data_IF_608121698495
#
_entry.id   IF_608121698495
#
_cell.length_a   1.000
_cell.length_b   1.000
_cell.length_c   1.000
_cell.angle_alpha   90.00
_cell.angle_beta   90.00
_cell.angle_gamma   90.00
#
_symmetry.space_group_name_H-M   'P 1'
#
loop_
_entity.id
_entity.type
_entity.pdbx_description
1 polymer ?
#
# COMPACT_ATOMS: atom_id res chain seq x y z
N UNK A 1 -40.69 -70.57 -9.64
CA UNK A 1 -39.14 -70.34 -10.51
C UNK A 1 -40.12 -69.38 -10.97
N UNK A 2 -39.84 -68.11 -11.39
CA UNK A 2 -39.67 -67.07 -12.98
C UNK A 2 -38.02 -66.93 -13.51
N UNK A 3 -38.71 -67.18 -14.67
CA UNK A 3 -37.46 -67.22 -16.07
C UNK A 3 -36.90 -65.98 -16.19
N UNK A 4 -35.58 -66.09 -16.39
CA UNK A 4 -34.91 -64.92 -17.14
C UNK A 4 -34.97 -64.80 -18.47
N UNK A 5 -34.57 -63.71 -18.65
CA UNK A 5 -33.62 -62.68 -19.73
C UNK A 5 -34.24 -61.26 -20.36
N UNK A 6 -33.31 -60.76 -19.92
CA UNK A 6 -32.68 -59.81 -20.56
C UNK A 6 -33.10 -58.86 -21.92
N UNK A 7 -33.39 -57.72 -22.19
CA UNK A 7 -32.47 -56.88 -22.90
C UNK A 7 -32.40 -55.65 -22.29
N UNK A 8 -31.54 -54.64 -21.83
CA UNK A 8 -30.65 -53.90 -22.85
C UNK A 8 -31.59 -52.65 -23.14
N UNK A 9 -31.05 -52.02 -22.64
CA UNK A 9 -31.04 -50.01 -22.80
C UNK A 9 -30.14 -49.20 -22.14
N UNK A 10 -28.94 -49.21 -22.48
CA UNK A 10 -28.15 -48.04 -21.77
C UNK A 10 -28.94 -46.92 -21.74
N UNK A 11 -28.61 -45.95 -20.88
CA UNK A 11 -28.36 -44.21 -21.16
C UNK A 11 -27.30 -43.83 -19.85
N UNK A 12 -26.33 -43.64 -20.59
CA UNK A 12 -25.48 -43.03 -20.00
C UNK A 12 -25.39 -41.57 -20.05
N UNK A 13 -25.68 -40.71 -19.67
CA UNK A 13 -26.18 -39.46 -19.25
C UNK A 13 -24.42 -38.78 -18.63
N UNK A 14 -24.36 -38.68 -20.29
CA UNK A 14 -22.67 -37.56 -19.57
C UNK A 14 -23.20 -36.13 -19.54
N UNK A 15 -23.06 -35.71 -18.71
CA UNK A 15 -23.15 -34.39 -18.84
C UNK A 15 -22.03 -34.02 -18.78
N UNK A 16 -21.01 -33.53 -20.46
CA UNK A 16 -20.21 -32.64 -20.41
C UNK A 16 -20.11 -31.08 -19.93
N UNK A 17 -20.13 -31.01 -18.52
CA UNK A 17 -20.26 -29.83 -17.99
C UNK A 17 -18.84 -29.06 -18.87
N UNK A 18 -19.46 -28.80 -19.88
CA UNK A 18 -18.14 -27.55 -20.93
C UNK A 18 -18.01 -26.46 -19.63
N UNK A 19 -17.00 -26.26 -19.15
CA UNK A 19 -15.90 -25.48 -18.70
C UNK A 19 -15.54 -24.63 -19.77
N UNK A 20 -16.76 -23.48 -20.07
CA UNK A 20 -16.03 -22.40 -21.36
C UNK A 20 -15.05 -21.78 -20.35
N UNK A 21 -13.96 -21.94 -20.38
CA UNK A 21 -12.71 -20.68 -20.35
C UNK A 21 -13.31 -20.17 -20.90
N UNK A 22 -14.00 -18.68 -20.66
CA UNK A 22 -13.96 -17.67 -21.46
C UNK A 22 -12.47 -17.27 -21.42
N UNK A 23 -11.97 -17.37 -22.92
CA UNK A 23 -10.69 -16.46 -23.03
C UNK A 23 -10.64 -15.42 -23.08
N UNK A 24 -10.70 -14.54 -22.00
CA UNK A 24 -10.39 -13.15 -21.43
C UNK A 24 -9.37 -12.89 -23.03
N UNK A 25 -9.92 -12.30 -23.49
CA UNK A 25 -9.12 -11.69 -24.94
C UNK A 25 -7.83 -10.74 -23.80
N UNK A 26 -7.21 -11.05 -23.81
CA UNK A 26 -6.05 -9.83 -22.63
C UNK A 26 -5.91 -8.42 -23.09
N UNK A 27 -6.62 -8.10 -22.83
CA UNK A 27 -7.07 -6.25 -22.43
C UNK A 27 -5.99 -6.16 -21.25
N UNK A 28 -5.84 -5.19 -21.85
CA UNK A 28 -4.00 -4.10 -20.93
C UNK A 28 -5.05 -3.62 -19.88
N UNK A 29 -4.25 -2.94 -18.70
CA UNK A 29 -5.64 -2.34 -17.63
C UNK A 29 -5.25 -1.04 -17.93
N UNK A 30 -6.34 -0.34 -18.24
CA UNK A 30 -6.46 1.30 -18.52
C UNK A 30 -5.67 1.51 -17.25
N UNK A 31 -4.85 2.80 -17.05
CA UNK A 31 -4.26 3.29 -16.54
C UNK A 31 -4.49 3.68 -14.58
N UNK A 32 -5.80 4.03 -15.01
CA UNK A 32 -6.62 3.93 -13.65
C UNK A 32 -6.79 2.64 -12.82
N UNK A 33 -6.99 1.50 -13.26
CA UNK A 33 -7.25 0.17 -13.68
C UNK A 33 -6.00 -0.36 -12.72
N UNK A 34 -4.82 -0.39 -13.60
CA UNK A 34 -3.39 -0.26 -13.32
C UNK A 34 -3.31 0.16 -12.37
N UNK A 35 -3.40 1.44 -12.14
CA UNK A 35 -3.17 2.13 -10.38
C UNK A 35 -3.55 1.29 -9.41
N UNK A 36 -5.11 1.38 -9.20
CA UNK A 36 -5.79 0.77 -8.29
C UNK A 36 -5.43 -0.88 -8.32
N UNK A 37 -4.73 -1.51 -8.75
CA UNK A 37 -4.11 -2.98 -8.71
C UNK A 37 -2.99 -2.99 -8.33
N UNK A 38 -1.82 -1.77 -8.53
CA UNK A 38 -0.58 -1.62 -7.91
C UNK A 38 -0.39 -1.00 -6.48
N UNK A 39 -1.24 -0.24 -6.33
CA UNK A 39 -1.95 -0.01 -5.11
C UNK A 39 -2.28 -1.00 -3.94
N UNK A 40 -3.03 -1.61 -4.22
CA UNK A 40 -3.35 -2.73 -3.52
C UNK A 40 -1.73 -4.06 -3.39
N UNK A 41 -1.21 -4.47 -4.25
CA UNK A 41 0.05 -4.48 -4.27
C UNK A 41 1.05 -4.16 -2.97
N UNK A 42 1.34 -2.80 -3.20
CA UNK A 42 2.32 -1.93 -2.80
C UNK A 42 1.81 -2.19 -1.10
N UNK A 43 0.83 -1.60 -0.94
CA UNK A 43 0.11 -1.21 0.25
C UNK A 43 -0.06 -2.72 1.04
N UNK A 44 -0.56 -3.87 0.61
CA UNK A 44 -1.08 -4.69 1.08
C UNK A 44 -0.57 -6.14 1.22
N UNK A 45 0.27 -6.06 -0.28
CA UNK A 45 0.71 -7.75 -0.12
C UNK A 45 -0.07 -8.29 -1.13
N UNK A 46 -0.79 -7.40 -1.66
CA UNK A 46 -1.91 -8.29 -2.83
C UNK A 46 -1.94 -9.11 -3.63
N UNK A 47 -1.79 -10.24 -3.22
CA UNK A 47 -1.28 -11.61 -4.29
C UNK A 47 -2.09 -11.82 -5.35
N UNK A 48 -3.80 -12.02 -4.88
CA UNK A 48 -4.69 -11.51 -6.32
C UNK A 48 -4.63 -10.57 -7.33
N UNK A 49 -4.11 -9.47 -6.66
CA UNK A 49 -3.70 -8.45 -7.59
C UNK A 49 -3.13 -8.46 -8.31
N UNK A 50 -1.69 -8.80 -7.37
CA UNK A 50 -0.58 -9.36 -8.25
C UNK A 50 -0.53 -10.18 -9.39
N UNK A 51 -0.97 -11.36 -9.28
CA UNK A 51 -1.31 -12.45 -10.02
C UNK A 51 -2.36 -11.87 -11.07
N UNK A 52 -3.80 -11.06 -11.04
CA UNK A 52 -4.46 -10.46 -12.13
C UNK A 52 -3.11 -9.49 -13.07
N UNK A 53 -2.40 -8.65 -12.44
CA UNK A 53 -2.10 -7.18 -13.07
C UNK A 53 -0.89 -8.59 -14.06
N UNK A 54 -0.16 -9.14 -13.39
CA UNK A 54 0.92 -10.11 -14.07
C UNK A 54 0.11 -10.53 -15.49
N UNK A 55 -0.85 -11.31 -15.58
CA UNK A 55 -1.29 -11.85 -16.32
C UNK A 55 -1.74 -10.89 -17.51
N UNK A 56 -2.66 -9.42 -17.34
CA UNK A 56 -2.79 -8.48 -17.78
C UNK A 56 -1.92 -7.55 -18.69
N UNK A 57 -0.61 -7.93 -18.38
CA UNK A 57 0.71 -7.00 -18.18
C UNK A 57 1.43 -7.73 -19.60
N UNK A 58 1.47 -9.08 -19.24
CA UNK A 58 2.08 -10.17 -19.84
C UNK A 58 3.84 -10.36 -19.28
N UNK A 59 3.79 -9.61 -18.48
CA UNK A 59 5.24 -9.91 -17.37
C UNK A 59 4.77 -10.27 -16.11
N UNK A 60 5.50 -10.59 -15.22
CA UNK A 60 5.81 -11.10 -13.51
C UNK A 60 5.56 -9.69 -12.86
N UNK A 61 4.71 -9.31 -12.22
CA UNK A 61 5.29 -8.09 -11.26
C UNK A 61 5.49 -8.28 -9.92
N UNK A 62 7.19 -7.31 -9.82
CA UNK A 62 7.72 -8.50 -8.31
C UNK A 62 7.13 -8.34 -7.38
N UNK A 63 7.17 -9.70 -6.32
CA UNK A 63 6.96 -9.70 -5.37
C UNK A 63 7.66 -8.52 -4.30
N UNK A 64 6.82 -7.31 -3.29
CA UNK A 64 7.17 -6.58 -2.78
C UNK A 64 7.77 -6.62 -1.19
N UNK A 65 7.60 -7.83 -0.90
CA UNK A 65 7.60 -8.48 0.29
C UNK A 65 9.02 -7.61 0.84
N UNK A 66 10.46 -8.09 0.35
CA UNK A 66 11.33 -7.28 0.92
C UNK A 66 11.42 -6.17 0.82
N UNK A 67 10.61 -5.27 -0.41
CA UNK A 67 10.54 -3.83 0.00
C UNK A 67 9.62 -3.18 1.14
N UNK A 68 8.79 -4.41 1.88
CA UNK A 68 7.72 -3.75 2.72
C UNK A 68 9.01 -4.29 4.16
N UNK A 69 9.46 -5.14 4.04
CA UNK A 69 10.40 -5.25 4.94
C UNK A 69 11.16 -4.47 5.55
N UNK A 70 11.76 -3.90 4.43
CA UNK A 70 13.04 -2.59 4.31
C UNK A 70 12.31 -1.37 4.57
N UNK A 71 10.76 -1.07 4.65
CA UNK A 71 10.06 0.04 4.98
C UNK A 71 9.78 0.33 6.30
N UNK A 72 9.52 -1.38 6.95
CA UNK A 72 9.50 -1.67 8.57
C UNK A 72 10.36 -1.13 8.72
N UNK A 73 11.68 -1.92 8.14
CA UNK A 73 13.04 -1.64 8.99
C UNK A 73 13.65 -0.24 9.09
N UNK A 74 13.34 0.41 7.92
CA UNK A 74 13.66 2.02 8.16
C UNK A 74 13.19 3.10 9.59
N UNK A 75 11.71 2.63 9.14
CA UNK A 75 10.15 2.99 10.34
C UNK A 75 11.30 2.87 11.72
N UNK A 76 11.51 1.87 11.71
CA UNK A 76 12.04 1.31 13.27
C UNK A 76 13.04 2.07 13.73
N UNK A 77 14.26 2.29 12.64
CA UNK A 77 15.12 3.22 12.71
C UNK A 77 15.07 4.76 12.99
N UNK A 78 14.05 5.42 12.50
CA UNK A 78 13.60 6.56 12.78
C UNK A 78 12.55 6.77 14.15
N UNK A 79 11.63 6.03 14.33
CA UNK A 79 10.85 5.74 15.31
C UNK A 79 11.85 5.99 16.32
N UNK A 80 13.06 4.76 16.88
CA UNK A 80 14.13 5.13 17.85
C UNK A 80 14.71 6.02 17.97
N UNK A 81 15.26 6.51 16.82
CA UNK A 81 16.09 7.70 17.08
C UNK A 81 15.66 8.95 17.75
N UNK A 82 14.12 8.74 17.16
CA UNK A 82 13.69 9.80 17.90
C UNK A 82 12.97 9.84 19.15
N UNK A 83 12.87 8.75 19.41
CA UNK A 83 12.12 8.62 20.94
C UNK A 83 13.66 8.06 22.08
N UNK A 84 14.33 7.66 20.99
CA UNK A 84 15.91 6.93 22.39
C UNK A 84 16.50 8.11 22.70
N UNK A 85 16.89 9.39 22.44
CA UNK A 85 17.61 10.17 22.96
C UNK A 85 17.84 10.32 24.31
N UNK A 86 18.83 9.99 25.26
CA UNK A 86 19.29 10.04 26.58
C UNK A 86 19.60 8.50 27.12
N UNK A 87 20.87 8.66 27.88
CA UNK A 87 21.58 7.21 28.63
C UNK A 87 20.20 5.91 29.17
N UNK A 88 18.86 6.38 28.72
CA UNK A 88 17.97 5.37 29.19
C UNK A 88 17.05 4.93 27.56
N UNK A 89 16.87 3.51 27.14
CA UNK A 89 15.79 3.51 26.43
C UNK A 89 14.31 3.63 26.98
N UNK A 90 13.47 4.28 26.46
CA UNK A 90 12.34 4.73 27.06
C UNK A 90 11.33 3.08 27.35
N UNK A 91 11.64 2.86 28.36
CA UNK A 91 10.95 1.68 29.23
C UNK A 91 9.24 2.27 29.48
N UNK A 92 8.42 1.62 28.83
CA UNK A 92 7.18 1.45 28.84
C UNK A 92 6.27 0.58 27.95
N UNK A 93 5.28 0.72 28.41
CA UNK A 93 4.37 -0.56 27.82
C UNK A 93 4.17 -0.76 26.23
N UNK A 94 4.46 0.54 25.67
CA UNK A 94 4.23 0.58 24.16
C UNK A 94 5.90 0.75 23.71
N UNK A 95 6.32 -0.35 22.83
CA UNK A 95 7.57 -0.30 22.08
C UNK A 95 7.62 0.22 20.78
N UNK A 96 8.56 0.93 20.33
CA UNK A 96 8.74 0.74 19.05
C UNK A 96 8.62 -0.05 18.06
N UNK A 97 8.85 -1.69 18.09
CA UNK A 97 8.23 -2.34 17.61
C UNK A 97 6.35 -2.41 17.18
N UNK A 98 5.68 -2.02 18.19
CA UNK A 98 4.00 -2.14 18.13
C UNK A 98 3.82 -0.76 17.42
N UNK A 99 4.86 0.82 17.54
CA UNK A 99 4.61 1.20 16.41
C UNK A 99 4.98 1.12 15.17
N UNK A 100 5.77 0.29 14.92
CA UNK A 100 6.37 -0.01 13.32
C UNK A 100 4.95 -1.12 13.15
N UNK A 101 4.56 -2.12 13.85
CA UNK A 101 3.26 -3.04 13.77
C UNK A 101 2.34 -2.36 13.44
N UNK A 102 1.98 -1.48 14.33
CA UNK A 102 0.49 -0.47 13.63
C UNK A 102 0.75 0.58 12.49
N UNK A 103 1.93 0.79 12.13
CA UNK A 103 2.00 1.40 10.76
C UNK A 103 1.75 0.30 9.28
N UNK A 104 2.05 -0.62 9.26
CA UNK A 104 2.33 -1.92 8.85
C UNK A 104 0.78 -2.26 8.94
N UNK A 105 0.39 -2.67 10.05
CA UNK A 105 -1.67 -2.96 9.83
C UNK A 105 -2.53 -1.64 9.79
N UNK A 106 -1.59 -0.39 9.49
CA UNK A 106 -2.62 0.97 8.47
C UNK A 106 -2.45 0.61 7.28
N UNK A 107 -0.96 0.42 7.09
CA UNK A 107 -0.93 0.05 5.70
C UNK A 107 -1.61 -0.64 4.27
N UNK A 108 -1.51 -1.99 5.36
CA UNK A 108 -2.59 -3.26 4.94
C UNK A 108 -4.20 -3.11 4.52
N UNK A 109 -4.29 -1.84 5.26
CA UNK A 109 -6.41 -1.92 4.73
C UNK A 109 -6.41 0.13 4.19
N UNK A 110 -5.31 0.58 4.29
CA UNK A 110 -5.17 1.62 3.66
C UNK A 110 -5.24 1.50 2.04
N UNK A 111 -6.56 2.43 1.13
CA UNK A 111 -7.32 2.12 0.23
C UNK A 111 -6.76 3.63 -0.33
N UNK A 112 -6.25 3.25 -1.74
CA UNK A 112 -5.77 4.03 -3.10
C UNK A 112 -6.70 3.98 -4.10
N UNK A 113 -7.65 5.01 -4.53
CA UNK A 113 -8.03 4.83 -5.69
C UNK A 113 -8.12 5.99 -6.86
N UNK A 114 -7.78 5.80 -7.96
CA UNK A 114 -7.55 6.19 -9.17
C UNK A 114 -8.93 7.40 -9.20
N UNK A 115 -8.51 8.77 -9.69
CA UNK A 115 -9.66 9.50 -9.69
C UNK A 115 -9.83 10.06 -11.34
N UNK A 116 -8.93 9.93 -11.60
CA UNK A 116 -8.67 10.82 -12.92
C UNK A 116 -7.40 10.36 -14.39
N UNK A 117 -7.02 10.21 -14.98
CA UNK A 117 -5.89 10.24 -16.08
C UNK A 117 -6.09 10.73 -17.05
N UNK A 118 -5.00 11.94 -17.03
CA UNK A 118 -4.91 12.70 -18.40
C UNK A 118 -3.92 12.12 -19.14
N UNK A 119 -3.72 11.91 -20.60
CA UNK A 119 -2.71 11.39 -21.46
C UNK A 119 -1.95 12.66 -21.68
N UNK A 120 -0.36 12.01 -21.73
CA UNK A 120 -0.04 13.63 -22.06
C UNK A 120 -0.20 13.84 -23.95
N UNK A 121 0.07 15.36 -24.16
CA UNK A 121 -0.13 16.06 -25.40
C UNK A 121 0.97 15.75 -26.07
N UNK A 122 2.15 15.32 -25.42
CA UNK A 122 3.46 15.28 -26.25
C UNK A 122 3.42 14.01 -26.95
N UNK A 123 3.60 14.27 -28.44
CA UNK A 123 3.36 13.01 -29.09
C UNK A 123 4.90 12.15 -29.15
N UNK A 124 6.00 12.78 -28.34
CA UNK A 124 7.23 12.21 -28.12
C UNK A 124 7.38 11.29 -26.53
N UNK A 125 6.01 11.43 -26.48
CA UNK A 125 5.70 10.80 -24.89
C UNK A 125 5.26 9.45 -24.92
N UNK A 126 4.57 9.09 -26.46
CA UNK A 126 4.60 7.49 -26.59
C UNK A 126 5.47 7.05 -27.00
N UNK A 127 5.63 5.84 -26.84
CA UNK A 127 6.58 4.70 -27.32
C UNK A 127 6.00 3.96 -28.22
N UNK A 128 4.62 3.58 -27.96
CA UNK A 128 4.10 3.13 -28.99
C UNK A 128 2.59 3.40 -28.50
N UNK A 129 1.32 2.79 -29.29
CA UNK A 129 -0.06 3.34 -29.31
C UNK A 129 -0.33 2.63 -27.69
N UNK A 130 -0.09 2.01 -27.12
CA UNK A 130 -0.47 1.64 -26.17
C UNK A 130 0.23 1.81 -24.90
N UNK A 131 1.30 2.57 -25.31
CA UNK A 131 2.09 3.37 -23.96
C UNK A 131 1.90 4.42 -23.45
N UNK A 132 1.02 4.98 -23.04
CA UNK A 132 0.53 6.18 -22.93
C UNK A 132 0.76 6.91 -21.79
N UNK A 133 1.70 7.88 -21.84
CA UNK A 133 2.43 8.45 -20.46
C UNK A 133 1.14 9.34 -20.29
N UNK A 134 1.05 9.55 -19.01
CA UNK A 134 -0.20 10.63 -18.28
C UNK A 134 0.16 10.87 -17.14
N UNK A 135 -0.62 11.87 -16.58
CA UNK A 135 -0.92 13.08 -15.66
C UNK A 135 -2.03 11.62 -15.13
N UNK A 136 -1.84 11.08 -13.41
CA UNK A 136 -2.86 10.18 -12.74
C UNK A 136 -3.29 11.19 -11.70
N UNK A 137 -4.10 11.76 -11.35
CA UNK A 137 -4.77 12.20 -10.27
C UNK A 137 -5.78 10.80 -8.92
N UNK A 138 -5.48 10.42 -7.79
CA UNK A 138 -5.83 9.52 -7.25
C UNK A 138 -6.34 9.93 -5.33
N UNK A 139 -7.46 9.62 -4.23
CA UNK A 139 -7.20 9.11 -3.29
C UNK A 139 -6.90 8.77 -2.30
N UNK A 140 -6.27 8.77 -1.62
CA UNK A 140 -5.89 7.86 -0.32
C UNK A 140 -7.01 8.22 0.58
N UNK A 141 -7.01 6.94 1.36
CA UNK A 141 -8.31 6.81 2.74
C UNK A 141 -7.29 6.98 3.93
N UNK A 142 -6.85 7.60 4.75
CA UNK A 142 -5.61 8.27 5.47
C UNK A 142 -6.28 8.56 6.93
N UNK A 143 -5.54 8.81 7.83
CA UNK A 143 -6.06 9.30 9.05
C UNK A 143 -5.50 10.64 8.70
N UNK A 144 -5.43 11.57 9.92
CA UNK A 144 -5.32 12.80 9.57
C UNK A 144 -3.99 13.09 10.89
N UNK A 145 -2.66 13.48 10.44
CA UNK A 145 -1.58 13.43 11.29
C UNK A 145 -1.63 14.36 11.92
N UNK A 146 -2.21 15.73 12.12
CA UNK A 146 -2.25 17.00 12.78
C UNK A 146 -2.67 16.42 14.03
N UNK A 147 -3.53 15.59 14.49
CA UNK A 147 -3.76 14.97 16.09
C UNK A 147 -2.22 14.56 16.53
N UNK A 148 -1.24 14.34 16.34
CA UNK A 148 -0.21 14.27 16.76
C UNK A 148 0.62 15.14 17.15
N UNK A 149 0.34 16.27 16.32
CA UNK A 149 1.89 17.56 16.46
C UNK A 149 1.63 17.95 17.67
N UNK A 150 0.95 18.31 18.82
CA UNK A 150 0.78 18.83 20.15
C UNK A 150 1.39 17.41 20.95
N UNK A 151 1.62 16.35 20.95
CA UNK A 151 1.87 15.19 21.63
C UNK A 151 3.80 15.37 20.81
N UNK A 152 3.94 15.28 19.37
CA UNK A 152 5.50 15.14 19.19
C UNK A 152 6.05 16.95 19.52
N UNK A 153 5.49 17.52 19.74
CA UNK A 153 6.00 18.89 20.42
C UNK A 153 5.81 19.02 21.82
N UNK A 154 5.64 18.40 22.42
CA UNK A 154 5.92 17.85 24.16
C UNK A 154 7.33 17.11 23.91
N UNK A 155 6.93 16.45 23.28
CA UNK A 155 8.44 15.49 23.55
C UNK A 155 9.53 16.40 22.63
N UNK A 156 9.38 17.27 22.05
CA UNK A 156 10.59 18.22 21.54
C UNK A 156 11.17 18.95 23.18
N UNK A 157 10.17 19.72 23.54
CA UNK A 157 10.86 20.59 24.64
C UNK A 157 10.43 19.63 25.72
N UNK A 158 10.72 18.58 25.93
CA UNK A 158 11.06 17.78 27.51
C UNK A 158 12.51 17.78 27.43
N UNK A 159 12.53 17.74 28.98
CA UNK A 159 13.84 17.81 29.36
C UNK A 159 14.50 16.39 29.25
N UNK A 160 15.98 16.37 29.15
CA UNK A 160 16.40 15.11 29.70
C UNK A 160 16.09 14.08 30.56
N UNK A 161 16.45 12.99 30.56
CA UNK A 161 16.11 12.24 31.41
C UNK A 161 14.56 11.40 31.89
N UNK A 162 13.99 11.50 32.88
CA UNK A 162 12.52 10.88 33.43
C UNK A 162 11.85 11.43 32.57
N UNK A 163 11.65 12.48 32.42
CA UNK A 163 10.80 13.93 31.80
C UNK A 163 10.79 13.22 30.08
N UNK A 164 11.72 13.60 29.32
CA UNK A 164 11.69 12.86 27.99
C UNK A 164 11.44 11.19 27.62
N UNK A 165 11.65 10.70 28.66
CA UNK A 165 11.42 9.07 28.64
C UNK A 165 9.60 9.30 28.79
N UNK A 166 8.96 10.11 29.84
CA UNK A 166 7.25 10.01 30.06
C UNK A 166 7.19 10.76 28.27
N UNK A 167 7.79 11.69 27.98
CA UNK A 167 7.14 12.35 26.54
C UNK A 167 7.15 11.40 25.49
N UNK A 168 8.43 10.63 25.37
CA UNK A 168 8.46 9.43 24.35
C UNK A 168 7.19 8.36 24.49
N UNK A 169 6.98 7.96 25.58
CA UNK A 169 6.11 6.66 25.73
C UNK A 169 4.33 7.63 25.60
N UNK A 170 4.45 8.85 26.09
CA UNK A 170 2.91 9.64 25.67
C UNK A 170 3.06 9.51 24.09
N UNK A 171 3.78 9.57 23.40
CA UNK A 171 4.30 10.05 21.53
C UNK A 171 3.69 8.32 21.15
N UNK A 172 4.31 7.47 21.51
CA UNK A 172 4.25 5.94 21.38
C UNK A 172 3.17 5.50 21.14
N UNK A 173 2.47 5.89 22.56
CA UNK A 173 0.78 5.17 22.76
C UNK A 173 0.41 5.69 21.86
N UNK A 174 0.07 7.35 21.68
CA UNK A 174 -0.93 8.40 21.05
C UNK A 174 -0.99 7.75 19.62
N UNK A 175 0.05 7.64 18.80
CA UNK A 175 0.72 7.33 17.67
C UNK A 175 0.47 5.70 17.34
N UNK A 176 0.72 4.93 18.26
CA UNK A 176 -0.30 3.80 17.99
C UNK A 176 -1.66 3.70 18.28
N UNK A 177 -2.51 4.11 19.26
CA UNK A 177 -3.75 4.44 19.06
C UNK A 177 -4.42 5.14 18.01
N UNK A 178 -3.79 6.11 17.80
CA UNK A 178 -4.04 6.99 16.31
C UNK A 178 -3.98 6.18 14.96
N UNK A 179 -3.11 5.39 14.78
CA UNK A 179 -3.08 4.29 13.56
C UNK A 179 -4.19 3.48 13.47
N UNK A 180 -4.52 3.12 14.69
CA UNK A 180 -5.38 1.82 14.92
C UNK A 180 -6.82 2.67 15.23
N UNK A 181 -6.79 3.73 15.69
CA UNK A 181 -8.54 3.86 15.36
C UNK A 181 -8.64 5.33 15.14
N UNK A 182 -7.96 6.21 14.62
CA UNK A 182 -8.57 7.50 13.57
C UNK A 182 -9.15 6.94 12.52
N UNK A 183 -10.31 7.39 12.21
CA UNK A 183 -11.26 7.82 11.13
C UNK A 183 -10.28 8.03 9.95
N UNK A 184 -10.49 7.43 8.70
CA UNK A 184 -10.04 7.91 7.21
C UNK A 184 -10.62 9.08 6.93
N UNK A 185 -9.41 9.77 6.46
CA UNK A 185 -9.98 10.84 5.69
C UNK A 185 -9.33 11.02 4.12
N UNK A 186 -10.25 11.53 3.46
CA UNK A 186 -9.35 11.81 1.36
C UNK A 186 -8.33 12.28 1.81
N UNK A 187 -7.21 11.80 0.98
CA UNK A 187 -5.91 12.49 1.20
C UNK A 187 -5.80 12.60 -1.04
N UNK A 188 -5.81 13.83 -1.35
CA UNK A 188 -5.76 13.94 -2.57
C UNK A 188 -4.22 13.92 -3.17
N UNK A 189 -3.89 12.98 -3.99
CA UNK A 189 -2.63 13.04 -4.44
C UNK A 189 -2.71 13.32 -6.63
N UNK A 190 -1.57 13.07 -7.09
CA UNK A 190 -1.17 13.44 -8.25
C UNK A 190 0.54 12.98 -8.95
N UNK A 191 0.19 12.07 -9.65
CA UNK A 191 1.63 11.22 -10.07
C UNK A 191 1.71 11.99 -11.95
N UNK A 192 2.26 12.99 -11.91
CA UNK A 192 2.60 13.74 -12.84
C UNK A 192 2.76 13.00 -14.11
N UNK A 193 3.53 11.96 -14.49
CA UNK A 193 4.21 10.88 -15.11
C UNK A 193 3.68 9.61 -14.57
N UNK A 194 2.32 8.48 -15.11
CA UNK A 194 2.16 7.48 -14.97
C UNK A 194 2.02 6.90 -16.34
N UNK A 195 2.69 5.51 -16.46
CA UNK A 195 2.71 5.12 -17.56
C UNK A 195 2.81 3.61 -17.47
N UNK A 196 2.90 2.79 -18.84
CA UNK A 196 2.75 1.54 -18.52
C UNK A 196 4.81 1.00 -17.93
N UNK A 197 4.69 0.06 -17.55
CA UNK A 197 6.28 -0.71 -17.03
C UNK A 197 6.44 -1.62 -17.90
N UNK A 198 7.54 -1.16 -18.45
CA UNK A 198 7.87 -2.29 -19.56
C UNK A 198 8.93 -3.34 -18.72
N UNK A 199 9.26 -2.99 -17.77
CA UNK A 199 9.76 -3.93 -16.98
C UNK A 199 9.26 -4.24 -15.87
N UNK A 200 10.05 -5.32 -14.89
CA UNK A 200 9.76 -5.37 -13.57
C UNK A 200 10.26 -3.58 -12.54
N UNK A 201 11.50 -3.27 -12.67
CA UNK A 201 12.40 -2.40 -12.40
C UNK A 201 11.45 -0.64 -12.24
N UNK A 202 10.63 -0.72 -13.76
CA UNK A 202 10.00 0.39 -13.85
C UNK A 202 8.83 0.51 -12.76
N UNK A 203 8.13 -0.82 -12.54
CA UNK A 203 6.94 -0.90 -12.02
C UNK A 203 7.09 -1.10 -10.46
N UNK A 204 8.27 -1.01 -9.86
CA UNK A 204 8.83 -1.15 -8.45
C UNK A 204 9.14 0.61 -8.39
N UNK A 205 9.66 1.32 -9.34
CA UNK A 205 9.76 2.74 -9.65
C UNK A 205 8.41 3.51 -9.39
N UNK A 206 7.01 3.10 -10.21
CA UNK A 206 6.06 3.30 -10.33
C UNK A 206 5.45 3.20 -8.85
N UNK A 207 5.94 2.28 -7.81
CA UNK A 207 5.46 1.86 -7.17
C UNK A 207 5.69 2.71 -5.38
N UNK A 208 7.27 3.34 -5.75
CA UNK A 208 7.69 4.16 -4.72
C UNK A 208 6.72 5.56 -5.00
N UNK A 209 6.04 6.13 -5.65
CA UNK A 209 5.00 7.18 -6.12
C UNK A 209 4.03 7.29 -5.13
N UNK A 210 3.74 6.01 -4.85
CA UNK A 210 2.81 5.57 -4.04
C UNK A 210 2.89 6.21 -2.87
N UNK A 211 3.61 5.12 -2.28
CA UNK A 211 4.60 5.00 -1.03
C UNK A 211 4.66 6.84 -0.12
N UNK A 212 5.42 7.55 -1.27
CA UNK A 212 5.85 9.20 -1.43
C UNK A 212 4.99 9.94 -0.69
N UNK A 213 3.40 9.18 -1.28
CA UNK A 213 2.14 10.42 -0.33
C UNK A 213 1.95 9.20 0.41
N UNK A 214 2.00 8.16 0.88
CA UNK A 214 1.04 7.06 2.01
C UNK A 214 2.04 7.90 3.30
N UNK A 215 3.77 7.57 2.90
CA UNK A 215 4.54 7.64 4.37
C UNK A 215 4.50 8.93 5.12
N UNK A 216 4.31 10.44 4.38
CA UNK A 216 4.32 11.53 5.64
C UNK A 216 3.15 11.33 5.97
N UNK A 217 1.71 10.74 5.71
CA UNK A 217 0.42 10.82 6.29
C UNK A 217 0.70 9.83 7.32
N UNK A 218 1.73 8.53 7.24
CA UNK A 218 1.28 7.86 8.52
C UNK A 218 2.36 7.95 9.13
N UNK A 219 4.08 8.72 9.01
CA UNK A 219 4.91 9.14 9.74
C UNK A 219 5.39 10.67 9.28
N UNK A 220 4.66 11.54 9.99
CA UNK A 220 4.43 12.87 9.59
C UNK A 220 5.35 14.05 10.61
N UNK A 221 6.20 13.49 11.04
CA UNK A 221 6.85 13.76 12.38
C UNK A 221 8.26 15.09 11.43
N UNK A 222 9.13 14.27 10.21
CA UNK A 222 10.12 15.25 9.85
C UNK A 222 9.53 16.94 9.05
N UNK A 223 8.64 16.72 8.48
CA UNK A 223 7.68 17.76 8.12
C UNK A 223 7.18 18.85 8.86
N UNK A 224 7.44 18.58 10.55
CA UNK A 224 7.07 19.30 11.70
C UNK A 224 7.93 20.03 12.11
N UNK A 225 9.41 19.91 11.94
CA UNK A 225 10.60 20.19 12.21
C UNK A 225 10.69 22.00 11.91
N UNK A 226 10.08 22.56 10.79
CA UNK A 226 10.39 23.73 10.36
C UNK A 226 9.45 24.69 10.95
N UNK A 227 8.68 24.35 11.46
CA UNK A 227 7.36 25.64 11.89
C UNK A 227 7.40 26.23 13.55
N UNK A 228 8.68 26.26 13.45
CA UNK A 228 9.34 26.96 14.52
C UNK A 228 9.93 28.60 14.16
N UNK A 229 9.57 29.14 13.79
CA UNK A 229 10.02 30.66 12.39
C UNK A 229 9.18 31.54 13.14
#
# INVERSE_FOLDING_TARGET
>A
MPDLRRSLLLSASLLLSSFSFSADAHMLPSPTERFDLQSRIVLQGDETARTELSAREGFEFPDLDGSRQSVAWLLRQELAARVESGDGTASGPVTVDDAVAAVMARLSRTRCVATGYQPSDDPDDYRDADDQTGALAYTCALPDPEALRPVHAALRAAQEGTDRQQAAQRLLAAYVEHLSSAPDRPVHAHHAVFSRPCTADQAVVQSMAIMQTILPALFPFDGWEDDDG
#
